data_IF_918565403691
#
_entry.id   IF_918565403691
#
_cell.length_a   1.000
_cell.length_b   1.000
_cell.length_c   1.000
_cell.angle_alpha   90.00
_cell.angle_beta   90.00
_cell.angle_gamma   90.00
#
_symmetry.space_group_name_H-M   'P 1'
#
loop_
_entity.id
_entity.type
_entity.pdbx_description
1 polymer ?
#
# COMPACT_ATOMS: atom_id res chain seq x y z
N UNK A 1 -16.33 -6.02 -7.54
CA UNK A 1 -14.95 -5.32 -9.20
C UNK A 1 -13.97 -4.44 -8.77
N UNK A 2 -12.93 -5.73 -8.25
CA UNK A 2 -11.55 -5.29 -7.81
C UNK A 2 -10.76 -6.11 -8.21
N UNK A 3 -9.41 -5.21 -9.09
CA UNK A 3 -8.27 -6.22 -9.33
C UNK A 3 -7.78 -7.06 -7.81
N UNK A 4 -7.23 -7.92 -7.42
CA UNK A 4 -6.13 -8.58 -6.77
C UNK A 4 -4.71 -7.88 -6.76
N UNK A 5 -4.50 -7.32 -5.11
CA UNK A 5 -3.48 -6.35 -5.15
C UNK A 5 -2.49 -7.70 -5.02
N UNK A 6 -1.05 -7.00 -5.00
CA UNK A 6 0.14 -7.96 -4.83
C UNK A 6 0.30 -7.99 -3.59
N UNK A 7 0.38 -9.19 -2.76
CA UNK A 7 0.64 -9.53 -1.43
C UNK A 7 1.58 -8.34 -1.26
N UNK A 8 1.33 -7.77 -0.23
CA UNK A 8 2.44 -6.94 0.37
C UNK A 8 3.60 -7.64 1.04
N UNK A 9 4.95 -6.91 1.21
CA UNK A 9 5.88 -7.46 1.40
C UNK A 9 6.27 -8.10 2.98
N UNK A 10 6.48 -9.34 3.38
CA UNK A 10 6.28 -10.14 4.90
C UNK A 10 7.28 -9.23 5.31
N UNK A 11 6.98 -8.95 6.90
CA UNK A 11 8.15 -8.32 8.12
C UNK A 11 9.15 -8.45 7.99
N UNK A 12 9.50 -9.93 7.95
CA UNK A 12 10.83 -10.70 7.56
C UNK A 12 11.63 -10.07 6.29
N UNK A 13 10.80 -9.94 5.03
CA UNK A 13 11.56 -8.92 4.18
C UNK A 13 12.05 -8.38 4.14
N UNK A 14 10.88 -7.28 4.63
CA UNK A 14 11.39 -5.80 4.77
C UNK A 14 12.49 -5.84 5.91
N UNK A 15 12.83 -6.65 6.82
CA UNK A 15 14.15 -6.81 7.63
C UNK A 15 15.16 -6.81 6.87
N UNK A 16 14.71 -8.16 5.71
CA UNK A 16 15.91 -9.02 4.82
C UNK A 16 16.63 -7.37 3.66
N UNK A 17 15.62 -6.46 3.50
CA UNK A 17 15.63 -5.66 2.71
C UNK A 17 16.58 -4.18 2.99
N UNK A 18 16.63 -4.19 4.66
CA UNK A 18 17.25 -3.37 5.29
C UNK A 18 18.87 -3.51 5.54
N UNK A 19 19.48 -5.02 5.61
CA UNK A 19 20.73 -5.56 5.23
C UNK A 19 21.17 -5.44 4.15
N UNK A 20 20.52 -4.43 2.98
CA UNK A 20 20.96 -4.47 1.61
C UNK A 20 21.18 -3.22 1.32
N UNK A 21 20.62 -2.35 2.50
CA UNK A 21 21.08 -0.80 1.68
C UNK A 21 22.54 -0.70 2.40
N UNK A 22 22.98 0.36 1.42
CA UNK A 22 24.26 0.60 1.89
C UNK A 22 25.01 1.34 2.66
N UNK A 23 23.89 2.15 3.96
CA UNK A 23 23.98 2.79 5.09
C UNK A 23 24.14 1.69 6.15
N UNK A 24 23.32 0.75 5.68
CA UNK A 24 23.38 -0.42 7.11
C UNK A 24 24.51 -1.47 6.68
N UNK A 25 25.27 -1.61 5.46
CA UNK A 25 26.21 -2.35 4.84
C UNK A 25 27.52 -1.71 5.69
N UNK A 26 27.50 -0.54 5.38
CA UNK A 26 28.44 0.31 6.18
C UNK A 26 28.63 0.42 7.71
N UNK A 27 27.49 0.28 8.57
CA UNK A 27 27.54 0.32 9.72
C UNK A 27 28.06 -1.34 10.00
N UNK A 28 27.27 -2.21 9.40
CA UNK A 28 27.91 -3.86 9.63
C UNK A 28 29.13 -3.62 9.80
N UNK A 29 29.97 -3.21 8.91
CA UNK A 29 31.80 -3.44 8.57
C UNK A 29 32.15 -2.91 9.57
N UNK A 30 31.36 -1.47 10.06
CA UNK A 30 32.54 -0.47 11.16
C UNK A 30 32.13 -1.35 12.44
N UNK A 31 31.16 -1.81 12.68
CA UNK A 31 30.52 -2.79 13.85
C UNK A 31 32.00 -4.29 14.13
N UNK A 32 32.14 -4.97 12.76
CA UNK A 32 33.41 -6.11 12.93
C UNK A 32 34.52 -5.66 12.87
N UNK A 33 34.54 -4.49 12.23
CA UNK A 33 35.94 -3.59 12.62
C UNK A 33 36.31 -3.41 13.98
N UNK A 34 35.28 -2.64 14.80
CA UNK A 34 35.36 -2.34 16.27
C UNK A 34 35.83 -3.64 16.82
N UNK A 35 34.69 -4.59 17.08
CA UNK A 35 35.16 -5.64 17.34
C UNK A 35 36.72 -6.50 17.00
N UNK A 36 37.07 -6.75 15.75
CA UNK A 36 38.41 -6.78 15.73
C UNK A 36 39.72 -6.27 16.29
N UNK A 37 39.18 -4.74 16.45
CA UNK A 37 40.49 -3.71 17.45
C UNK A 37 40.10 -4.24 18.96
N UNK A 38 39.33 -4.99 19.46
CA UNK A 38 38.80 -5.33 20.74
C UNK A 38 38.14 -4.17 21.35
N UNK A 39 37.39 -3.17 20.71
CA UNK A 39 36.40 -2.03 21.23
C UNK A 39 34.84 -2.84 21.23
N UNK A 40 34.94 -3.69 22.36
CA UNK A 40 33.28 -4.09 22.46
C UNK A 40 31.99 -3.07 22.75
N UNK A 41 32.57 -2.11 23.43
CA UNK A 41 31.36 -0.90 23.93
C UNK A 41 31.01 -0.52 22.56
N UNK A 42 32.09 0.14 21.40
CA UNK A 42 32.27 0.72 20.25
C UNK A 42 30.60 -0.03 19.53
N UNK A 43 31.17 -1.17 19.14
CA UNK A 43 30.09 -2.36 18.43
C UNK A 43 29.16 -2.28 18.68
N UNK A 44 28.61 -2.58 20.66
CA UNK A 44 27.76 -2.65 21.12
C UNK A 44 26.89 -1.22 20.74
N UNK A 45 27.22 0.11 20.78
CA UNK A 45 26.44 1.30 20.09
C UNK A 45 26.02 1.20 18.83
N UNK A 46 26.80 0.82 17.53
CA UNK A 46 26.43 0.46 16.65
C UNK A 46 25.22 -0.19 16.27
N UNK A 47 25.30 -1.60 16.84
CA UNK A 47 24.71 -2.52 17.21
C UNK A 47 23.11 -2.06 17.31
N UNK A 48 23.36 -1.40 18.41
CA UNK A 48 21.71 -0.45 19.23
C UNK A 48 21.37 0.48 17.98
N UNK A 49 21.88 1.08 17.57
CA UNK A 49 21.88 1.95 16.19
C UNK A 49 21.21 1.28 15.06
N UNK A 50 21.99 0.09 14.75
CA UNK A 50 21.21 -0.86 14.02
C UNK A 50 19.87 -1.16 14.25
N UNK A 51 20.27 -1.71 15.36
CA UNK A 51 18.17 -2.58 15.69
C UNK A 51 17.34 -1.08 16.36
N UNK A 52 17.88 0.39 16.38
CA UNK A 52 16.74 1.12 16.53
C UNK A 52 16.24 1.76 14.89
N UNK A 53 17.30 1.54 14.52
CA UNK A 53 16.78 2.14 12.70
C UNK A 53 15.90 1.28 12.08
N UNK A 54 15.90 -0.45 12.09
CA UNK A 54 15.30 -1.60 12.15
C UNK A 54 13.89 -1.37 12.42
N UNK A 55 13.56 -1.00 13.99
CA UNK A 55 12.52 -0.97 14.57
C UNK A 55 11.86 0.19 13.74
N UNK A 56 12.39 1.44 13.78
CA UNK A 56 11.87 2.92 13.10
C UNK A 56 11.82 2.66 11.66
N UNK A 57 12.36 1.99 11.24
CA UNK A 57 11.76 1.72 9.56
C UNK A 57 10.50 1.07 9.52
N UNK A 58 10.60 -0.50 9.75
CA UNK A 58 9.19 -0.86 10.04
C UNK A 58 8.13 -0.42 10.42
N UNK A 59 8.58 0.62 11.20
CA UNK A 59 7.47 1.28 11.63
C UNK A 59 6.75 2.32 10.91
N UNK A 60 7.51 3.30 10.06
CA UNK A 60 7.73 4.04 9.05
C UNK A 60 6.75 3.43 8.14
N UNK A 61 7.92 2.07 7.05
CA UNK A 61 6.96 1.78 6.77
C UNK A 61 5.65 1.18 7.03
N UNK A 62 4.93 0.70 7.92
CA UNK A 62 3.71 0.67 8.56
C UNK A 62 2.90 1.65 8.30
N UNK A 63 3.54 2.45 8.69
CA UNK A 63 2.44 4.24 8.81
C UNK A 63 2.28 4.03 7.53
N UNK A 64 3.21 4.14 6.91
CA UNK A 64 3.15 4.84 5.05
C UNK A 64 1.90 3.69 4.55
N UNK A 65 2.19 2.68 4.62
CA UNK A 65 1.06 1.74 3.50
C UNK A 65 -0.34 2.53 4.50
N UNK A 66 -0.78 2.23 5.93
CA UNK A 66 -1.62 2.70 6.43
C UNK A 66 -2.14 3.74 5.81
N UNK A 67 -1.16 4.83 5.54
CA UNK A 67 -1.96 6.36 4.94
C UNK A 67 -2.30 5.85 3.86
N UNK A 68 -1.29 5.11 2.61
CA UNK A 68 -1.69 4.86 1.36
C UNK A 68 -2.89 3.82 1.34
N UNK A 69 -3.50 3.09 2.55
CA UNK A 69 -4.26 2.84 2.39
C UNK A 69 -5.72 3.31 2.41
N UNK A 70 -5.69 3.98 3.33
CA UNK A 70 -6.53 5.05 3.80
C UNK A 70 -6.87 6.24 2.40
N UNK A 71 -5.79 6.67 1.72
CA UNK A 71 -6.11 7.63 0.56
C UNK A 71 -6.91 6.91 -0.70
N UNK A 72 -6.35 5.53 -0.22
CA UNK A 72 -7.18 4.90 -1.59
C UNK A 72 -8.37 4.20 -1.30
N UNK A 73 -8.68 4.47 0.28
CA UNK A 73 -10.41 4.04 0.36
C UNK A 73 -10.97 5.63 0.06
N UNK A 74 -10.07 6.46 0.49
CA UNK A 74 -11.11 7.81 -0.25
C UNK A 74 -11.15 8.48 -1.75
N UNK A 75 -10.21 7.33 -2.45
CA UNK A 75 -10.78 7.73 -4.00
C UNK A 75 -10.99 6.95 -5.06
N UNK A 76 -12.11 5.47 -3.50
CA UNK A 76 -12.56 4.32 -4.49
C UNK A 76 -13.40 5.11 -5.71
N UNK A 77 -13.45 4.81 -6.74
CA UNK A 77 -14.50 5.08 -7.87
C UNK A 77 -15.62 4.74 -7.07
N UNK A 78 -16.96 5.44 -7.60
CA UNK A 78 -18.13 5.47 -6.81
C UNK A 78 -19.25 5.34 -8.57
N UNK A 79 -20.30 4.18 -8.76
CA UNK A 79 -20.85 4.37 -9.33
C UNK A 79 -22.61 4.39 -9.06
N UNK A 80 -22.77 5.02 -9.99
CA UNK A 80 -24.38 5.73 -9.88
C UNK A 80 -24.93 4.45 -10.05
N UNK A 81 -26.28 3.57 -9.60
CA UNK A 81 -26.54 2.60 -10.20
C UNK A 81 -27.75 2.77 -9.66
N UNK A 82 -29.35 2.43 -10.38
CA UNK A 82 -30.88 2.20 -10.20
C UNK A 82 -30.72 1.18 -9.71
N UNK A 83 -31.64 1.22 -8.28
CA UNK A 83 -32.10 0.21 -7.45
C UNK A 83 -33.39 0.56 -6.80
N UNK A 84 -33.95 -0.58 -6.65
CA UNK A 84 -34.85 0.10 -5.14
C UNK A 84 -35.95 1.19 -5.99
N UNK A 85 -35.45 1.35 -7.09
CA UNK A 85 -36.84 2.41 -7.56
C UNK A 85 -35.75 3.63 -7.91
N UNK A 86 -34.77 3.84 -6.98
CA UNK A 86 -33.68 4.92 -7.07
C UNK A 86 -32.59 5.18 -7.64
N UNK A 87 -32.00 6.19 -8.25
CA UNK A 87 -30.90 6.34 -8.07
C UNK A 87 -29.91 6.34 -6.78
N UNK A 88 -28.67 5.43 -6.68
CA UNK A 88 -28.25 5.57 -5.10
C UNK A 88 -26.84 5.77 -5.76
N UNK A 89 -25.55 6.06 -5.46
CA UNK A 89 -24.32 5.65 -5.60
C UNK A 89 -23.86 4.52 -4.44
N UNK A 90 -23.19 4.47 -5.22
CA UNK A 90 -22.66 2.69 -4.62
C UNK A 90 -21.03 2.64 -4.44
N UNK A 91 -19.98 2.39 -4.13
CA UNK A 91 -18.91 1.93 -4.04
C UNK A 91 -18.63 0.96 -5.22
N UNK A 92 -17.64 1.18 -6.37
CA UNK A 92 -17.81 0.38 -7.70
C UNK A 92 -17.46 -1.33 -7.16
N UNK A 93 -16.45 -0.75 -5.93
CA UNK A 93 -16.55 -2.45 -5.82
C UNK A 93 -17.74 -3.61 -4.71
N UNK A 94 -18.50 -2.45 -4.62
CA UNK A 94 -19.92 -3.06 -4.84
C UNK A 94 -20.66 -3.41 -6.09
N UNK A 95 -20.54 -3.03 -6.91
CA UNK A 95 -21.65 -3.54 -8.14
C UNK A 95 -21.32 -4.68 -8.49
N UNK A 96 -22.77 -5.63 -8.58
CA UNK A 96 -22.74 -7.08 -8.85
C UNK A 96 -23.00 -7.08 -10.50
N UNK A 97 -23.17 -8.32 -11.05
CA UNK A 97 -23.71 -8.52 -12.29
C UNK A 97 -25.35 -8.30 -12.03
N UNK A 98 -26.09 -7.55 -12.97
CA UNK A 98 -27.39 -7.35 -12.76
C UNK A 98 -27.84 -5.82 -12.71
N UNK A 99 -26.68 -4.98 -12.02
CA UNK A 99 -27.25 -3.50 -11.46
C UNK A 99 -27.33 -3.03 -12.97
N UNK A 100 -28.16 -1.69 -12.68
CA UNK A 100 -28.21 -0.93 -13.98
C UNK A 100 -26.99 0.27 -14.01
N UNK A 101 -26.60 0.79 -14.21
CA UNK A 101 -25.82 1.61 -14.33
C UNK A 101 -25.50 2.96 -14.73
N UNK A 102 -26.11 4.49 -14.37
CA UNK A 102 -26.28 5.34 -15.02
C UNK A 102 -24.68 6.39 -15.04
N UNK A 103 -24.43 6.59 -16.17
CA UNK A 103 -22.66 7.15 -16.72
C UNK A 103 -23.41 8.49 -17.22
N UNK A 104 -22.91 9.26 -17.15
CA UNK A 104 -22.70 10.57 -17.44
C UNK A 104 -21.58 11.37 -18.22
N UNK A 105 -21.23 12.23 -18.88
CA UNK A 105 -20.55 12.96 -19.72
C UNK A 105 -19.02 12.94 -18.30
N UNK A 106 -18.24 12.52 -18.42
CA UNK A 106 -17.46 12.70 -17.41
C UNK A 106 -17.01 11.71 -16.42
N UNK A 107 -17.90 10.79 -16.36
CA UNK A 107 -18.05 9.28 -15.80
C UNK A 107 -16.92 8.52 -16.03
N UNK A 108 -16.52 7.92 -15.04
CA UNK A 108 -15.11 7.17 -14.99
C UNK A 108 -15.97 5.89 -15.54
N UNK A 109 -15.86 4.57 -16.53
CA UNK A 109 -16.56 3.67 -16.35
C UNK A 109 -16.52 2.10 -15.32
N UNK A 110 -17.13 2.12 -14.06
CA UNK A 110 -16.63 1.39 -13.19
C UNK A 110 -16.53 -0.22 -13.07
N UNK A 111 -16.57 -0.85 -14.46
CA UNK A 111 -17.18 -2.01 -14.91
C UNK A 111 -17.38 -2.09 -16.13
N UNK A 112 -16.80 -2.94 -17.07
CA UNK A 112 -17.52 -4.19 -17.82
C UNK A 112 -18.79 -4.23 -18.15
N UNK A 113 -19.96 -2.86 -19.13
CA UNK A 113 -21.69 -3.18 -19.18
C UNK A 113 -22.11 -3.40 -20.24
N UNK A 114 -23.02 -3.84 -20.30
CA UNK A 114 -23.75 -3.65 -21.81
C UNK A 114 -24.35 -2.70 -22.31
N UNK A 115 -24.42 -1.59 -23.19
CA UNK A 115 -25.47 -0.13 -23.02
C UNK A 115 -26.55 -0.81 -23.06
N UNK A 116 -27.59 -0.54 -22.77
CA UNK A 116 -29.52 -0.55 -23.09
C UNK A 116 -29.44 0.26 -23.52
N UNK A 117 -29.94 1.89 -23.06
CA UNK A 117 -29.70 3.29 -23.88
C UNK A 117 -29.02 4.16 -23.68
N UNK A 118 -28.99 5.04 -24.55
CA UNK A 118 -28.00 6.13 -24.85
C UNK A 118 -28.87 6.94 -24.98
N UNK A 119 -28.05 8.28 -24.88
CA UNK A 119 -28.73 9.99 -25.08
C UNK A 119 -27.91 11.19 -25.13
N UNK A 120 -27.86 11.27 -26.85
CA UNK A 120 -27.21 12.31 -27.22
C UNK A 120 -25.31 11.58 -27.04
N UNK A 121 -24.89 11.28 -27.76
CA UNK A 121 -23.75 10.34 -27.91
C UNK A 121 -22.72 11.72 -28.55
#
# INVERSE_FOLDING_TARGET
>A
NELKERPGQTIWQKLASQFKEFLVLLLVIAAVISLLLGEASDALVIFLVVVINAVLGVFQEFKAEKSLAALKTLSAPTAKVFREGEATSVAARQLVPGDLILLEAGDLVPADARLLEADNL
#
